data_IF_371786670292
#
_entry.id   IF_371786670292
#
_cell.length_a   1.000
_cell.length_b   1.000
_cell.length_c   1.000
_cell.angle_alpha   90.00
_cell.angle_beta   90.00
_cell.angle_gamma   90.00
#
_symmetry.space_group_name_H-M   'P 1'
#
loop_
_entity.id
_entity.type
_entity.pdbx_description
1 polymer ?
#
# COMPACT_ATOMS: atom_id res chain seq x y z
N UNK A 1 -16.04 6.19 16.79
CA UNK A 1 -16.05 4.26 16.04
C UNK A 1 -14.81 4.10 16.40
N UNK A 2 -14.29 3.31 17.35
CA UNK A 2 -13.01 2.98 17.80
C UNK A 2 -13.08 1.66 16.72
N UNK A 3 -11.70 2.07 15.60
CA UNK A 3 -11.31 0.28 15.15
C UNK A 3 -10.24 0.24 15.71
N UNK A 4 -9.91 -1.04 15.87
CA UNK A 4 -9.00 -1.77 16.48
C UNK A 4 -8.79 -2.75 18.13
N UNK A 5 -10.24 -3.97 17.88
CA UNK A 5 -10.60 -4.51 19.35
C UNK A 5 -9.25 -4.75 19.56
N UNK A 6 -8.88 -4.68 21.17
CA UNK A 6 -7.28 -4.70 21.18
C UNK A 6 -7.64 -5.70 22.70
N UNK A 7 -7.17 -6.85 22.43
CA UNK A 7 -7.32 -8.06 23.52
C UNK A 7 -6.38 -7.84 24.38
N UNK A 8 -6.54 -8.54 25.86
CA UNK A 8 -5.37 -8.44 26.79
C UNK A 8 -4.95 -9.74 26.81
N UNK A 9 -3.66 -10.05 26.94
CA UNK A 9 -2.49 -11.11 26.94
C UNK A 9 -2.97 -12.02 27.78
N UNK A 10 -1.93 -13.44 28.36
CA UNK A 10 -1.81 -13.76 29.67
C UNK A 10 -0.90 -13.05 30.77
N UNK A 11 -0.66 -11.38 30.44
CA UNK A 11 0.20 -10.83 31.19
C UNK A 11 -0.76 -9.96 31.47
N UNK A 12 -1.69 -9.66 30.78
CA UNK A 12 -2.37 -8.51 31.00
C UNK A 12 -2.08 -7.06 30.33
N UNK A 13 -1.89 -7.28 29.46
CA UNK A 13 -0.91 -5.89 28.10
C UNK A 13 -1.95 -6.40 27.19
N UNK A 14 -2.30 -4.75 26.57
CA UNK A 14 -3.40 -4.98 25.63
C UNK A 14 -2.46 -5.17 24.28
N UNK A 15 -3.10 -5.95 23.62
CA UNK A 15 -2.01 -6.59 22.52
C UNK A 15 -3.82 -6.47 20.95
N UNK A 16 -2.57 -6.40 19.89
CA UNK A 16 -3.70 -6.53 18.49
C UNK A 16 -3.35 -8.19 18.43
N UNK A 17 -5.08 -9.28 18.53
CA UNK A 17 -5.22 -10.06 18.06
C UNK A 17 -4.97 -10.44 16.52
N UNK A 18 -4.12 -10.63 15.70
CA UNK A 18 -3.12 -10.86 14.73
C UNK A 18 -4.32 -12.37 14.00
N UNK A 19 -4.86 -13.19 14.60
CA UNK A 19 -4.88 -14.75 14.32
C UNK A 19 -5.86 -14.86 14.26
N UNK A 20 -7.35 -14.52 14.86
CA UNK A 20 -8.92 -14.29 14.62
C UNK A 20 -9.44 -13.40 13.54
N UNK A 21 -8.85 -12.15 13.11
CA UNK A 21 -9.09 -11.64 11.93
C UNK A 21 -9.60 -12.03 10.92
N UNK A 22 -10.71 -11.20 10.13
CA UNK A 22 -10.62 -12.07 9.06
C UNK A 22 -9.76 -10.87 7.79
N UNK A 23 -9.60 -9.73 7.97
CA UNK A 23 -8.34 -8.63 7.76
C UNK A 23 -7.24 -8.70 8.47
N UNK A 24 -6.50 -8.91 8.23
CA UNK A 24 -5.05 -8.43 8.99
C UNK A 24 -4.08 -7.31 8.16
N UNK A 25 -3.71 -6.07 8.79
CA UNK A 25 -3.03 -4.89 7.85
C UNK A 25 -1.69 -5.50 7.95
N UNK A 26 -0.81 -5.83 7.29
CA UNK A 26 0.43 -5.80 7.13
C UNK A 26 1.75 -4.84 7.02
N UNK A 27 1.08 -3.77 6.22
CA UNK A 27 1.43 -2.78 6.19
C UNK A 27 0.81 -1.56 6.07
N UNK A 28 1.12 -0.27 6.16
CA UNK A 28 0.31 1.13 6.02
C UNK A 28 1.04 1.94 6.19
N UNK A 29 1.63 2.59 5.17
CA UNK A 29 2.39 3.94 5.35
C UNK A 29 2.67 4.85 4.02
N UNK A 30 2.77 6.42 4.39
CA UNK A 30 2.02 6.83 3.12
C UNK A 30 3.90 7.34 2.22
N UNK A 31 3.43 7.17 0.90
CA UNK A 31 4.54 7.52 0.29
C UNK A 31 4.48 9.02 -0.80
N UNK A 32 5.78 9.12 -1.12
CA UNK A 32 5.71 10.01 -2.48
C UNK A 32 6.86 9.43 -3.69
N UNK A 33 6.58 9.80 -4.79
CA UNK A 33 7.57 9.57 -5.94
C UNK A 33 8.09 10.49 -6.72
N UNK A 34 9.20 10.36 -6.61
CA UNK A 34 9.91 11.24 -7.75
C UNK A 34 10.07 10.85 -9.06
N UNK A 35 10.24 11.54 -9.93
CA UNK A 35 9.78 11.35 -11.84
C UNK A 35 10.95 10.11 -11.65
N UNK A 36 9.59 9.34 -12.24
CA UNK A 36 10.49 8.16 -12.88
C UNK A 36 10.68 6.85 -12.06
N UNK A 37 10.41 7.33 -10.74
CA UNK A 37 10.69 6.64 -9.59
C UNK A 37 10.28 4.94 -9.54
N UNK A 38 11.21 3.91 -9.13
CA UNK A 38 10.32 2.81 -8.96
C UNK A 38 10.79 2.63 -7.20
N UNK A 39 9.81 2.20 -6.87
CA UNK A 39 9.76 2.22 -5.13
C UNK A 39 9.55 0.79 -5.27
N UNK A 40 10.16 0.19 -4.36
CA UNK A 40 9.82 -1.73 -3.54
C UNK A 40 10.09 -1.87 -2.27
N UNK A 41 9.05 -1.97 -1.84
CA UNK A 41 8.67 -2.07 -0.56
C UNK A 41 8.40 -3.43 -0.20
N UNK A 42 9.39 -3.90 0.78
CA UNK A 42 9.71 -4.84 1.45
C UNK A 42 8.63 -4.86 2.29
N UNK A 43 7.35 -6.41 2.05
CA UNK A 43 6.07 -6.38 3.00
C UNK A 43 6.37 -8.15 3.78
N UNK A 44 6.90 -8.30 5.00
CA UNK A 44 7.09 -9.92 4.98
C UNK A 44 6.27 -10.32 5.18
N UNK A 45 5.44 -11.30 5.10
CA UNK A 45 4.50 -12.50 4.73
C UNK A 45 3.61 -11.83 3.74
N UNK A 46 3.66 -11.24 2.90
CA UNK A 46 3.12 -10.60 1.73
C UNK A 46 2.82 -11.84 0.83
N UNK A 47 1.59 -12.56 0.66
CA UNK A 47 1.43 -13.42 -0.88
C UNK A 47 0.40 -13.05 -1.67
N UNK A 48 0.51 -12.96 -2.84
CA UNK A 48 -0.62 -12.16 -3.44
C UNK A 48 -1.89 -13.49 -3.24
N UNK A 49 -1.43 -14.47 -3.13
CA UNK A 49 -3.13 -15.56 -3.13
C UNK A 49 -3.75 -15.34 -2.18
N UNK A 50 -3.51 -14.73 -0.89
CA UNK A 50 -4.05 -14.34 0.47
C UNK A 50 -4.04 -13.05 1.09
N UNK A 51 -3.66 -11.97 0.10
CA UNK A 51 -2.88 -10.71 0.76
C UNK A 51 -3.36 -9.82 -1.01
N UNK A 52 -3.84 -8.46 -0.26
CA UNK A 52 -4.17 -7.12 -1.68
C UNK A 52 -3.31 -6.11 -0.56
N UNK A 53 -3.06 -5.70 -1.88
CA UNK A 53 -2.16 -3.89 -1.82
C UNK A 53 -2.87 -3.11 -2.37
N UNK A 54 -3.43 -2.38 -1.87
CA UNK A 54 -4.15 -0.93 -2.25
C UNK A 54 -3.23 0.24 -2.35
N UNK A 55 -3.61 1.18 -3.32
CA UNK A 55 -3.14 2.67 -2.87
C UNK A 55 -3.99 3.51 -2.88
N UNK A 56 -4.19 4.49 -1.71
CA UNK A 56 -4.85 5.20 -1.54
C UNK A 56 -4.20 6.55 -1.81
N UNK A 57 -4.94 7.71 -2.72
CA UNK A 57 -4.48 8.95 -2.53
C UNK A 57 -4.66 9.53 -1.27
N UNK A 58 -4.13 10.55 -0.71
CA UNK A 58 -3.61 11.32 0.43
C UNK A 58 -4.33 12.77 0.04
N UNK A 59 -4.85 12.65 -1.33
CA UNK A 59 -5.01 14.48 -1.76
C UNK A 59 -6.18 14.18 -2.65
N UNK A 60 -7.43 14.96 -3.20
CA UNK A 60 -8.17 15.13 -4.11
C UNK A 60 -6.59 15.94 -5.78
N UNK A 61 -7.05 15.31 -6.84
CA UNK A 61 -6.50 15.85 -7.87
C UNK A 61 -7.01 17.15 -8.38
N UNK A 62 -6.08 18.09 -8.80
CA UNK A 62 -6.94 19.71 -9.16
C UNK A 62 -7.32 19.41 -10.41
N UNK A 63 -6.32 18.21 -11.39
CA UNK A 63 -6.69 18.28 -12.38
C UNK A 63 -6.59 16.86 -13.10
N UNK A 64 -6.80 16.85 -14.83
CA UNK A 64 -7.05 15.58 -15.03
C UNK A 64 -5.16 15.24 -15.77
N UNK A 65 -4.36 15.19 -15.11
CA UNK A 65 -2.99 15.33 -15.29
C UNK A 65 -2.74 13.72 -15.48
N UNK A 66 -0.81 13.35 -15.88
CA UNK A 66 -0.62 12.27 -15.42
C UNK A 66 0.19 12.63 -14.38
N UNK A 67 0.53 13.70 -14.30
CA UNK A 67 1.60 14.30 -12.33
C UNK A 67 0.64 14.08 -11.83
N UNK A 68 -0.82 13.91 -11.55
CA UNK A 68 -2.15 13.30 -10.29
C UNK A 68 -2.25 11.92 -10.43
N UNK A 69 -2.22 11.28 -11.31
CA UNK A 69 -2.75 9.76 -11.32
C UNK A 69 -1.91 9.12 -11.06
N UNK A 70 -3.12 7.57 -10.68
CA UNK A 70 -2.67 7.09 -9.85
C UNK A 70 -0.99 5.79 -10.55
N UNK A 71 -0.12 5.85 -9.30
CA UNK A 71 0.85 5.13 -9.29
C UNK A 71 0.34 3.48 -10.50
N UNK A 72 1.66 2.76 -10.97
CA UNK A 72 1.24 1.43 -11.05
C UNK A 72 1.89 0.73 -10.04
N UNK A 73 0.94 -0.20 -9.81
CA UNK A 73 1.32 -1.15 -8.64
C UNK A 73 1.68 -2.67 -9.31
N UNK A 74 2.14 -3.23 -8.38
CA UNK A 74 3.28 -4.85 -9.23
C UNK A 74 3.05 -5.05 -7.39
N UNK A 75 2.49 -6.29 -7.49
CA UNK A 75 2.87 -7.21 -6.18
C UNK A 75 3.39 -8.70 -6.25
N UNK A 76 4.06 -9.01 -5.33
CA UNK A 76 4.90 -10.03 -5.54
C UNK A 76 5.04 -10.73 -3.95
N UNK A 77 5.67 -11.83 -4.24
CA UNK A 77 5.65 -12.55 -2.44
C UNK A 77 6.72 -11.79 -1.82
N UNK A 78 6.24 -11.56 -0.72
CA UNK A 78 7.26 -10.48 0.35
C UNK A 78 7.12 -9.54 -0.14
N UNK A 79 6.58 -8.47 -1.12
CA UNK A 79 7.05 -7.49 -1.59
C UNK A 79 6.23 -7.15 -2.50
N UNK A 80 5.99 -5.50 -2.16
CA UNK A 80 5.01 -4.54 -3.09
C UNK A 80 6.17 -3.76 -4.28
N UNK A 81 5.79 -3.45 -5.22
CA UNK A 81 6.75 -2.58 -6.43
C UNK A 81 5.64 -1.33 -6.98
N UNK A 82 6.03 -0.24 -6.72
CA UNK A 82 4.94 1.04 -7.22
C UNK A 82 6.41 1.48 -8.26
N UNK A 83 5.54 2.04 -9.27
CA UNK A 83 6.32 2.78 -10.48
C UNK A 83 5.45 4.28 -10.78
N UNK A 84 6.47 5.16 -10.42
CA UNK A 84 5.93 6.55 -10.94
C UNK A 84 4.78 6.64 -12.24
N UNK A 85 5.81 6.00 -13.49
CA UNK A 85 5.45 5.49 -15.11
C UNK A 85 4.30 4.21 -14.85
N UNK A 86 3.68 4.13 -15.84
CA UNK A 86 2.68 3.24 -16.49
C UNK A 86 4.20 2.18 -17.19
N UNK A 87 4.02 1.17 -17.01
CA UNK A 87 5.17 0.31 -18.38
C UNK A 87 4.70 0.36 -19.39
N UNK A 88 3.35 1.05 -20.11
CA UNK A 88 3.25 1.12 -21.47
C UNK A 88 2.89 2.36 -21.53
N UNK A 89 3.36 3.16 -20.72
CA UNK A 89 3.96 4.70 -20.99
C UNK A 89 5.18 5.01 -21.94
N UNK A 90 5.24 5.08 -23.25
CA UNK A 90 6.04 5.62 -24.08
C UNK A 90 7.22 6.36 -23.56
N UNK A 91 6.83 7.68 -22.97
CA UNK A 91 6.65 8.84 -22.65
C UNK A 91 7.32 8.82 -21.38
N UNK A 92 9.10 8.98 -21.21
CA UNK A 92 9.42 8.96 -19.91
C UNK A 92 9.43 10.23 -19.07
N UNK A 93 9.02 11.13 -19.89
CA UNK A 93 7.92 12.43 -19.12
C UNK A 93 7.03 12.48 -18.14
N UNK A 94 5.94 11.59 -18.74
CA UNK A 94 4.69 11.44 -18.25
C UNK A 94 5.03 10.40 -17.45
N UNK A 95 4.63 10.96 -15.65
CA UNK A 95 4.70 10.28 -14.57
C UNK A 95 4.08 10.76 -13.51
N UNK A 96 3.37 10.05 -12.76
CA UNK A 96 2.86 10.30 -11.69
C UNK A 96 3.86 10.86 -10.37
N UNK A 97 2.98 11.95 -9.78
CA UNK A 97 4.14 12.10 -8.16
C UNK A 97 3.24 12.62 -7.41
N UNK A 98 1.65 11.99 -7.24
CA UNK A 98 0.86 11.94 -6.51
C UNK A 98 1.60 11.54 -5.07
N UNK A 99 1.04 11.81 -3.68
CA UNK A 99 1.04 11.54 -2.72
C UNK A 99 0.17 10.18 -2.09
N UNK A 100 0.61 9.21 -1.96
CA UNK A 100 -0.62 8.06 -1.69
C UNK A 100 0.38 7.08 -0.32
N UNK A 101 -1.12 6.91 0.37
CA UNK A 101 -0.91 5.68 1.02
C UNK A 101 -0.87 3.85 0.38
N UNK A 102 0.42 3.44 0.67
CA UNK A 102 0.35 1.77 0.12
C UNK A 102 -0.45 1.56 1.48
N UNK A 103 -1.32 0.39 1.49
CA UNK A 103 -2.01 -0.56 2.52
C UNK A 103 -2.15 -1.71 2.38
N UNK A 104 -1.31 -2.67 2.53
CA UNK A 104 -0.82 -3.98 2.26
C UNK A 104 -2.38 -4.93 3.86
N UNK A 105 -2.87 -5.61 3.36
CA UNK A 105 -3.78 -6.41 4.18
C UNK A 105 -3.80 -7.98 3.79
N UNK A 106 -3.62 -9.05 4.13
CA UNK A 106 -4.00 -10.36 4.58
C UNK A 106 -5.40 -10.65 4.67
N UNK A 107 -5.77 -11.72 4.39
CA UNK A 107 -7.36 -12.10 4.58
C UNK A 107 -7.15 -13.49 4.53
N UNK A 108 -8.18 -14.12 5.32
CA UNK A 108 -8.59 -15.48 5.55
C UNK A 108 -9.68 -15.84 4.94
#
# INVERSE_FOLDING_TARGET
MSYGIRTWNANGVLEMDTDTFTYQVLHSQTYSLGPSQILTVPIAGFVPATCSAAILPVGVPAYPWASEAMPYVRVGNGVVTIRARNPSESNPIVTTRLTFRLLAMRYK
#
